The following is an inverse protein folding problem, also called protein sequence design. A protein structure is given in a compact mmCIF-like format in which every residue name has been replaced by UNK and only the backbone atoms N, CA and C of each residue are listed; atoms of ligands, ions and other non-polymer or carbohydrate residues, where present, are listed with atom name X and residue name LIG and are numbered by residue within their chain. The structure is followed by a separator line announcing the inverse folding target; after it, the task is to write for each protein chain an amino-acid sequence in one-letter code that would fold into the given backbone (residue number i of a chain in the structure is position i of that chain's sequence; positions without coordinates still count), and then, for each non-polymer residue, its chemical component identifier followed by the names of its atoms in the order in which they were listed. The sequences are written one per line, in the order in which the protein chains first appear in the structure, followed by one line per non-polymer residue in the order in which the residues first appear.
data_IF_619061109129
#
_entry.id   IF_619061109129
#
_cell.length_a   1.000
_cell.length_b   1.000
_cell.length_c   1.000
_cell.angle_alpha   90.00
_cell.angle_beta   90.00
_cell.angle_gamma   90.00
#
_symmetry.space_group_name_H-M   'P 1'
#
loop_
_entity.id
_entity.type
_entity.pdbx_description
1 polymer ?
#
# COMPACT_ATOMS: atom_id res chain seq x y z
N UNK A 1 -5.06 21.43 -2.40
CA UNK A 1 -5.79 20.41 -3.31
C UNK A 1 -6.67 19.88 -2.70
N UNK A 2 -7.72 19.06 -3.39
CA UNK A 2 -8.86 18.95 -2.81
C UNK A 2 -8.82 17.95 -2.75
N UNK A 3 -10.11 17.56 -1.29
CA UNK A 3 -10.56 16.05 -1.09
C UNK A 3 -11.68 16.07 -1.90
N UNK A 4 -11.31 14.81 -3.00
CA UNK A 4 -12.66 14.46 -3.61
C UNK A 4 -13.36 13.62 -2.72
N UNK A 5 -14.63 13.98 -2.80
CA UNK A 5 -15.28 12.51 -2.01
C UNK A 5 -16.45 12.44 -3.33
N UNK A 6 -16.55 10.63 -3.49
CA UNK A 6 -17.17 9.75 -4.60
C UNK A 6 -18.58 9.09 -3.14
N UNK A 7 -19.84 9.96 -3.32
CA UNK A 7 -20.77 9.46 -2.92
C UNK A 7 -21.58 8.38 -3.07
N UNK A 8 -21.44 8.38 -5.07
CA UNK A 8 -22.19 7.27 -5.25
C UNK A 8 -22.00 6.01 -4.74
N UNK A 9 -22.56 5.04 -4.89
CA UNK A 9 -23.01 3.91 -3.85
C UNK A 9 -23.91 2.78 -4.97
N UNK A 10 -23.04 1.78 -5.72
CA UNK A 10 -23.03 0.73 -6.29
C UNK A 10 -24.41 -0.26 -5.71
N UNK A 11 -24.92 -1.08 -6.05
CA UNK A 11 -25.64 -2.17 -5.06
C UNK A 11 -24.36 -3.08 -4.72
N UNK A 12 -23.94 -3.66 -5.48
CA UNK A 12 -22.67 -4.48 -5.72
C UNK A 12 -22.06 -4.25 -4.48
N UNK A 13 -21.54 -2.64 -4.08
CA UNK A 13 -20.41 -1.95 -2.97
C UNK A 13 -21.19 -2.36 -1.67
N UNK A 14 -22.35 -2.08 -1.79
CA UNK A 14 -23.34 -2.55 -0.46
C UNK A 14 -23.59 -4.04 0.03
N UNK A 15 -23.63 -4.50 -1.09
CA UNK A 15 -23.92 -5.85 -0.87
C UNK A 15 -22.20 -6.71 -0.27
N UNK A 16 -21.29 -6.16 -0.66
CA UNK A 16 -20.10 -6.44 -0.21
C UNK A 16 -19.71 -5.35 1.06
N UNK A 17 -20.28 -4.21 1.26
CA UNK A 17 -19.61 -3.85 2.62
C UNK A 17 -20.52 -4.48 3.57
N UNK A 18 -21.96 -4.62 3.36
CA UNK A 18 -22.37 -5.50 4.47
C UNK A 18 -22.18 -7.05 4.87
N UNK A 19 -21.96 -7.83 3.72
CA UNK A 19 -21.18 -9.08 3.59
C UNK A 19 -20.09 -9.25 4.73
N UNK A 20 -19.04 -8.56 4.30
CA UNK A 20 -17.82 -7.74 5.42
C UNK A 20 -18.29 -7.48 6.76
N UNK A 21 -19.12 -6.33 7.24
CA UNK A 21 -19.57 -6.02 7.75
C UNK A 21 -20.16 -7.68 9.12
N UNK A 22 -20.86 -8.41 8.51
CA UNK A 22 -21.56 -9.49 9.38
C UNK A 22 -20.47 -10.66 9.34
N UNK A 23 -19.62 -10.90 8.27
CA UNK A 23 -18.63 -12.17 8.95
C UNK A 23 -17.51 -11.45 8.80
N UNK A 24 -16.57 -10.88 8.18
CA UNK A 24 -15.42 -10.55 8.63
C UNK A 24 -15.00 -9.45 9.73
N UNK A 25 -16.26 -8.51 10.16
CA UNK A 25 -15.96 -7.91 11.31
C UNK A 25 -16.00 -8.90 12.67
N UNK A 26 -16.99 -9.59 12.32
CA UNK A 26 -17.27 -10.39 13.65
C UNK A 26 -15.78 -11.54 13.77
N UNK A 27 -15.71 -11.77 12.73
CA UNK A 27 -14.42 -12.79 12.77
C UNK A 27 -13.25 -12.39 13.31
N UNK A 28 -12.96 -11.34 13.00
CA UNK A 28 -11.70 -10.03 12.92
C UNK A 28 -12.05 -9.42 15.02
N UNK A 29 -12.99 -9.77 14.88
CA UNK A 29 -13.70 -9.54 16.73
C UNK A 29 -13.22 -10.13 17.79
N UNK A 30 -13.52 -11.56 17.06
CA UNK A 30 -13.59 -13.06 17.87
C UNK A 30 -12.23 -13.73 18.03
N UNK A 31 -11.67 -13.70 16.53
CA UNK A 31 -10.85 -14.34 16.29
C UNK A 31 -9.63 -14.07 17.66
N UNK A 32 -8.60 -14.82 18.03
CA UNK A 32 -7.65 -14.62 19.33
C UNK A 32 -6.60 -13.84 18.40
N UNK A 33 -6.00 -12.97 18.95
CA UNK A 33 -4.65 -12.71 18.29
C UNK A 33 -3.76 -13.12 19.19
N UNK A 34 -3.01 -14.23 19.45
CA UNK A 34 -1.68 -14.86 20.14
C UNK A 34 -1.25 -15.61 19.14
N UNK A 35 0.29 -15.40 19.66
CA UNK A 35 1.51 -16.38 18.96
C UNK A 35 0.89 -17.85 19.19
N UNK A 36 0.07 -18.66 19.20
CA UNK A 36 -0.58 -19.71 19.23
C UNK A 36 -1.57 -19.92 17.94
N UNK A 37 -2.27 -18.67 17.23
CA UNK A 37 -3.60 -17.92 16.67
C UNK A 37 -2.95 -18.02 15.31
N UNK A 38 -2.05 -16.88 15.27
CA UNK A 38 -1.19 -16.47 14.05
C UNK A 38 -1.13 -17.27 13.03
N UNK A 39 -0.22 -18.28 13.17
CA UNK A 39 0.68 -19.53 12.84
C UNK A 39 -0.26 -20.01 11.67
N UNK A 40 -1.58 -20.61 12.63
CA UNK A 40 -2.80 -21.22 12.31
C UNK A 40 -3.72 -20.20 11.07
N UNK A 41 -3.70 -19.23 11.04
CA UNK A 41 -4.16 -18.28 10.22
C UNK A 41 -2.98 -17.89 8.79
N UNK A 42 -2.25 -18.19 9.17
CA UNK A 42 -1.14 -18.01 8.19
C UNK A 42 -1.33 -19.14 7.00
N UNK A 43 -1.03 -20.26 7.97
CA UNK A 43 -1.01 -21.91 7.58
C UNK A 43 -2.23 -21.95 6.11
N UNK A 44 -3.08 -21.31 6.56
CA UNK A 44 -4.49 -21.25 5.93
C UNK A 44 -4.84 -20.30 4.61
N UNK A 45 -3.64 -19.24 4.95
CA UNK A 45 -3.73 -18.14 4.11
C UNK A 45 -3.42 -18.86 2.09
N UNK A 46 -2.62 -19.88 2.05
CA UNK A 46 -2.43 -20.39 0.89
C UNK A 46 -3.87 -20.74 0.66
N UNK A 47 -4.56 -21.19 1.46
CA UNK A 47 -5.90 -22.12 1.27
C UNK A 47 -7.23 -21.02 0.48
N UNK A 48 -6.76 -19.73 1.08
CA UNK A 48 -7.82 -18.99 1.52
C UNK A 48 -7.33 -17.86 -0.08
N UNK A 49 -6.04 -18.15 -0.50
CA UNK A 49 -5.67 -17.39 -1.73
C UNK A 49 -6.34 -18.33 -2.78
N UNK A 50 -6.47 -19.55 -3.14
CA UNK A 50 -7.09 -20.64 -4.02
C UNK A 50 -7.95 -20.11 -5.22
N UNK A 51 -7.64 -19.05 -5.15
CA UNK A 51 -8.33 -18.74 -6.60
C UNK A 51 -7.18 -18.47 -7.41
N UNK A 52 -6.99 -19.15 -8.65
CA UNK A 52 -5.99 -19.09 -9.31
C UNK A 52 -6.11 -17.79 -10.30
N UNK A 53 -5.07 -16.73 -9.67
CA UNK A 53 -4.99 -15.55 -10.24
C UNK A 53 -3.95 -15.35 -11.41
N UNK A 54 -3.87 -16.16 -12.11
CA UNK A 54 -3.41 -16.89 -13.64
C UNK A 54 -4.09 -15.53 -14.43
N UNK A 55 -3.82 -13.73 -14.21
CA UNK A 55 -3.79 -13.26 -15.14
C UNK A 55 -3.23 -13.41 -16.05
N UNK A 56 -4.00 -13.53 -17.02
CA UNK A 56 -3.07 -13.17 -18.48
C UNK A 56 -2.15 -11.93 -18.83
N UNK A 57 -1.41 -12.00 -19.90
CA UNK A 57 -0.70 -10.63 -20.09
C UNK A 57 0.33 -10.36 -19.28
N UNK A 58 0.63 -11.03 -18.33
CA UNK A 58 2.34 -10.68 -17.65
C UNK A 58 2.67 -11.82 -17.24
N UNK A 59 4.30 -11.60 -17.28
CA UNK A 59 5.31 -12.84 -16.82
C UNK A 59 5.74 -12.28 -15.29
N UNK A 60 5.53 -13.64 -14.70
CA UNK A 60 5.98 -13.53 -12.87
C UNK A 60 7.25 -14.34 -12.91
N UNK A 61 8.17 -13.20 -12.23
CA UNK A 61 9.64 -14.25 -11.58
C UNK A 61 9.41 -13.97 -10.39
N UNK A 62 10.34 -15.16 -9.87
CA UNK A 62 10.65 -15.27 -8.34
C UNK A 62 12.02 -14.57 -8.58
N UNK A 63 11.74 -13.54 -7.39
CA UNK A 63 13.60 -13.24 -7.41
C UNK A 63 13.82 -13.06 -6.26
N UNK A 64 14.88 -12.05 -5.67
CA UNK A 64 15.27 -11.25 -4.05
C UNK A 64 15.38 -10.22 -4.74
N UNK A 65 15.70 -8.86 -4.05
CA UNK A 65 15.86 -8.05 -4.09
C UNK A 65 16.38 -7.78 -2.61
N UNK A 66 17.32 -6.96 -2.48
CA UNK A 66 17.75 -6.43 -0.32
C UNK A 66 18.02 -7.66 0.66
N UNK A 67 18.09 -8.94 -0.31
CA UNK A 67 17.46 -10.39 0.40
C UNK A 67 16.54 -10.42 0.41
N UNK A 68 15.58 -9.85 0.36
CA UNK A 68 13.67 -9.90 0.20
C UNK A 68 13.36 -10.81 -0.57
N UNK A 69 12.67 -11.99 -0.13
CA UNK A 69 11.62 -12.43 -1.68
C UNK A 69 10.53 -11.41 -2.54
N UNK A 70 10.64 -11.28 -3.78
CA UNK A 70 9.65 -10.67 -4.61
C UNK A 70 9.57 -11.20 -5.75
N UNK A 71 8.22 -10.49 -6.26
CA UNK A 71 7.54 -10.98 -7.23
C UNK A 71 7.92 -9.98 -8.59
N UNK A 72 8.82 -9.78 -9.25
CA UNK A 72 9.08 -9.46 -10.60
C UNK A 72 7.77 -9.74 -11.77
N UNK A 73 6.76 -9.04 -11.53
CA UNK A 73 5.87 -8.87 -12.64
C UNK A 73 5.65 -8.23 -13.80
N UNK A 74 6.11 -8.47 -15.21
CA UNK A 74 6.78 -7.94 -16.29
C UNK A 74 4.99 -7.99 -17.07
N UNK A 75 4.58 -7.15 -17.64
CA UNK A 75 3.63 -6.77 -18.27
C UNK A 75 3.70 -7.68 -19.67
N UNK A 76 2.75 -8.44 -20.26
CA UNK A 76 3.33 -8.36 -21.67
C UNK A 76 2.97 -7.55 -22.95
N UNK A 77 3.60 -7.41 -23.71
CA UNK A 77 2.92 -6.30 -24.76
C UNK A 77 4.03 -5.35 -25.55
N UNK A 78 3.76 -4.47 -25.99
CA UNK A 78 4.33 -3.26 -27.02
C UNK A 78 5.25 -2.24 -25.98
N UNK A 79 6.32 -1.88 -26.73
CA UNK A 79 7.12 -0.60 -26.09
C UNK A 79 6.65 -0.21 -24.67
N UNK A 80 7.61 -0.18 -24.34
CA UNK A 80 7.63 0.42 -22.34
C UNK A 80 7.40 2.02 -22.73
N UNK A 81 5.99 2.69 -22.53
CA UNK A 81 5.88 3.75 -23.06
C UNK A 81 6.47 5.00 -21.24
N UNK A 82 7.10 4.26 -20.57
CA UNK A 82 8.10 4.62 -19.56
C UNK A 82 9.34 4.01 -19.29
N UNK A 83 10.46 3.94 -20.23
CA UNK A 83 11.62 3.61 -20.00
C UNK A 83 12.30 3.66 -18.94
N UNK A 84 12.91 2.57 -17.90
CA UNK A 84 13.28 2.72 -16.98
C UNK A 84 12.71 3.28 -15.93
N UNK A 85 11.41 3.23 -15.70
CA UNK A 85 10.00 3.27 -14.57
C UNK A 85 10.25 1.56 -14.04
N UNK A 86 9.85 1.84 -13.09
CA UNK A 86 9.22 0.86 -12.37
C UNK A 86 8.46 1.25 -11.08
N UNK A 87 7.28 -0.22 -10.49
CA UNK A 87 6.65 0.11 -9.11
C UNK A 87 7.05 -0.87 -8.30
N UNK A 88 7.17 -0.45 -7.28
CA UNK A 88 7.41 -1.42 -6.07
C UNK A 88 6.16 -1.78 -5.16
N UNK A 89 5.41 -2.69 -4.72
CA UNK A 89 4.23 -2.67 -4.17
C UNK A 89 4.87 -3.50 -2.83
N UNK A 90 3.93 -2.95 -2.07
CA UNK A 90 3.88 -3.27 -0.41
C UNK A 90 2.64 -4.06 -0.14
N UNK A 91 2.42 -5.66 0.16
CA UNK A 91 0.99 -5.39 0.67
C UNK A 91 0.02 -5.05 2.11
N UNK A 92 -0.80 -5.25 2.03
CA UNK A 92 -1.43 -4.82 3.63
C UNK A 92 -1.35 -6.40 4.47
N UNK A 93 -2.07 -6.26 5.61
CA UNK A 93 -2.60 -7.37 6.52
C UNK A 93 -1.86 -7.07 7.61
N UNK A 94 -1.82 -6.10 8.16
CA UNK A 94 -1.43 -5.67 9.58
C UNK A 94 -0.04 -5.89 10.37
N UNK A 95 0.70 -6.35 9.23
CA UNK A 95 2.11 -6.55 9.84
C UNK A 95 1.90 -8.16 10.28
N UNK A 96 1.06 -8.42 10.03
CA UNK A 96 1.06 -9.89 10.84
C UNK A 96 0.53 -11.39 9.92
N UNK A 97 0.30 -11.02 8.27
CA UNK A 97 -0.19 -11.84 7.74
C UNK A 97 -0.59 -11.05 6.21
N UNK A 98 -1.29 -11.70 5.12
CA UNK A 98 -1.26 -11.70 4.23
C UNK A 98 0.53 -12.00 3.20
N UNK A 99 0.46 -12.23 1.82
CA UNK A 99 1.35 -12.45 1.10
C UNK A 99 1.55 -11.88 -0.06
N UNK A 100 2.64 -12.51 -1.00
CA UNK A 100 2.51 -12.55 -2.82
C UNK A 100 1.15 -12.43 -3.28
N UNK A 101 0.77 -14.05 -2.58
CA UNK A 101 -0.65 -14.21 -3.54
C UNK A 101 -1.88 -13.50 -2.98
N UNK A 102 -1.92 -13.09 -1.99
CA UNK A 102 -3.17 -11.99 -1.71
C UNK A 102 -3.17 -10.72 -2.23
N UNK A 103 -2.11 -10.55 -2.86
CA UNK A 103 -2.62 -9.31 -3.39
C UNK A 103 -1.41 -9.01 -4.96
N UNK A 104 -0.93 -10.33 -5.21
CA UNK A 104 -0.89 -10.54 -6.25
C UNK A 104 -1.58 -9.98 -7.96
N UNK A 105 -3.19 -10.41 -7.30
CA UNK A 105 -4.07 -9.43 -8.53
C UNK A 105 -3.79 -7.98 -8.45
N UNK A 106 -3.69 -7.37 -7.48
CA UNK A 106 -3.63 -5.81 -7.73
C UNK A 106 -2.14 -5.08 -8.23
N UNK A 107 -0.95 -6.38 -7.76
CA UNK A 107 0.40 -5.99 -8.58
C UNK A 107 0.31 -6.11 -9.96
N UNK A 108 -0.37 -7.16 -10.64
CA UNK A 108 -0.46 -7.45 -12.01
C UNK A 108 -1.16 -6.39 -12.78
N UNK A 109 -2.28 -6.02 -12.20
CA UNK A 109 -3.29 -4.52 -12.46
C UNK A 109 -2.94 -3.33 -12.41
N UNK A 110 -1.61 -2.68 -11.91
CA UNK A 110 -0.83 -1.88 -11.75
C UNK A 110 0.32 -2.55 -12.75
N UNK A 111 0.67 -3.56 -12.91
CA UNK A 111 2.02 -3.69 -14.31
C UNK A 111 1.16 -3.52 -15.17
N UNK A 112 -0.09 -4.04 -15.67
CA UNK A 112 -0.98 -3.80 -16.36
C UNK A 112 -0.94 -2.43 -16.95
N UNK A 113 -1.48 -1.69 -15.97
CA UNK A 113 -2.52 -0.16 -15.97
C UNK A 113 -1.53 0.40 -16.39
N UNK A 114 0.22 0.90 -15.21
CA UNK A 114 1.16 1.29 -16.36
C UNK A 114 1.97 1.17 -17.33
N UNK A 115 1.98 0.03 -17.12
CA UNK A 115 2.99 -0.93 -18.30
C UNK A 115 4.29 -0.57 -17.89
N UNK A 116 4.56 -0.51 -16.61
CA UNK A 116 5.94 -0.93 -16.13
C UNK A 116 5.93 -2.11 -15.15
N UNK A 117 7.12 -2.99 -15.18
CA UNK A 117 7.60 -4.00 -14.03
C UNK A 117 7.25 -3.31 -12.89
N UNK A 118 6.55 -4.19 -11.99
CA UNK A 118 5.94 -4.20 -10.83
C UNK A 118 6.93 -5.12 -9.74
N UNK A 119 7.60 -4.65 -8.72
CA UNK A 119 8.11 -5.58 -7.95
C UNK A 119 7.30 -5.63 -6.30
N UNK A 120 6.65 -6.98 -6.40
CA UNK A 120 5.85 -7.08 -5.07
C UNK A 120 6.51 -8.14 -4.15
N UNK A 121 6.72 -7.01 -3.18
CA UNK A 121 7.92 -7.58 -1.85
C UNK A 121 7.09 -8.34 -0.99
N UNK A 122 7.79 -9.30 -0.63
CA UNK A 122 7.41 -10.11 0.36
C UNK A 122 8.06 -9.92 1.77
N UNK A 123 8.31 -8.57 2.57
CA UNK A 123 8.98 -8.43 3.64
C UNK A 123 8.39 -9.13 4.42
N UNK A 124 9.38 -9.24 5.88
CA UNK A 124 8.81 -10.39 6.86
C UNK A 124 7.68 -9.12 8.00
N UNK A 125 7.27 -10.50 8.80
CA UNK A 125 6.06 -9.59 9.72
C UNK A 125 6.18 -10.40 10.83
N UNK A 126 5.29 -10.38 11.20
CA UNK A 126 5.25 -11.02 12.44
C UNK A 126 5.08 -12.41 12.61
N UNK A 127 5.40 -13.20 13.10
CA UNK A 127 6.44 -13.67 14.09
C UNK A 127 7.55 -13.56 13.69
N UNK A 128 8.06 -13.62 12.65
CA UNK A 128 9.35 -13.59 12.15
C UNK A 128 10.19 -12.29 11.95
N UNK A 129 9.60 -11.21 12.02
CA UNK A 129 9.77 -9.75 12.32
C UNK A 129 8.87 -9.14 13.22
N UNK A 130 9.15 -7.71 13.21
CA UNK A 130 8.24 -6.37 13.54
C UNK A 130 8.12 -5.14 12.82
N UNK A 131 7.47 -4.27 13.18
CA UNK A 131 7.41 -3.39 12.15
C UNK A 131 8.88 -2.84 11.05
N UNK A 132 9.96 -2.91 12.20
CA UNK A 132 11.03 -1.98 12.01
C UNK A 132 11.37 -3.33 11.15
N UNK A 133 10.92 -4.32 11.04
CA UNK A 133 11.66 -5.23 10.55
C UNK A 133 11.12 -5.68 8.95
N UNK A 134 9.50 -5.52 8.80
CA UNK A 134 8.69 -4.73 7.75
C UNK A 134 9.58 -3.99 6.55
N UNK A 135 9.86 -2.87 7.57
CA UNK A 135 10.48 -1.33 7.21
C UNK A 135 11.66 -1.96 6.37
N UNK A 136 12.75 -2.41 6.97
CA UNK A 136 13.78 -2.98 6.86
C UNK A 136 14.23 -3.54 5.21
N UNK A 137 13.33 -4.36 5.15
CA UNK A 137 12.76 -5.26 3.99
C UNK A 137 12.74 -4.46 3.05
N UNK A 138 11.27 -4.05 3.43
CA UNK A 138 10.96 -2.51 2.37
C UNK A 138 12.15 -1.63 1.63
N UNK A 139 12.85 -1.10 2.57
CA UNK A 139 13.98 -0.49 2.09
C UNK A 139 14.96 -1.02 1.61
N UNK A 140 15.09 -2.31 1.88
CA UNK A 140 16.38 -2.52 1.36
C UNK A 140 16.36 -3.37 -0.21
N UNK A 141 14.66 -3.58 0.07
CA UNK A 141 14.12 -4.24 -1.55
C UNK A 141 13.92 -3.03 -2.89
N UNK A 142 13.75 -1.83 -2.47
CA UNK A 142 13.80 -0.12 -3.10
C UNK A 142 14.83 0.00 -3.35
N UNK A 143 15.99 0.06 -2.41
CA UNK A 143 17.32 0.07 -2.76
C UNK A 143 18.31 -0.05 -3.78
N UNK A 144 18.14 -1.82 -3.38
CA UNK A 144 18.71 -2.60 -4.23
C UNK A 144 18.29 -2.66 -5.66
N UNK A 145 16.60 -2.27 -6.17
CA UNK A 145 16.14 -1.53 -7.38
C UNK A 145 16.78 -0.43 -8.17
N UNK A 146 16.96 0.43 -7.24
CA UNK A 146 17.82 1.72 -7.43
C UNK A 146 18.75 1.64 -8.02
N UNK A 147 19.56 0.92 -7.09
CA UNK A 147 20.97 0.59 -6.87
C UNK A 147 21.54 0.09 -8.37
N UNK A 148 20.75 -0.91 -8.93
CA UNK A 148 20.68 -2.02 -9.86
C UNK A 148 20.63 -0.79 -11.84
N UNK A 149 20.34 0.70 -11.43
CA UNK A 149 20.95 1.34 -12.26
C UNK A 149 19.83 1.15 -13.80
N UNK A 150 18.81 0.38 -13.51
CA UNK A 150 17.70 -0.53 -14.45
C UNK A 150 16.67 1.05 -14.82
N UNK A 151 16.78 1.40 -13.29
CA UNK A 151 15.49 2.52 -13.23
C UNK A 151 16.41 3.55 -12.57
N UNK A 152 15.58 4.63 -12.98
CA UNK A 152 15.42 6.24 -12.55
C UNK A 152 13.89 6.55 -12.39
N UNK A 153 12.91 5.96 -12.48
CA UNK A 153 12.09 6.29 -11.64
C UNK A 153 11.46 5.30 -11.04
N UNK A 154 10.86 4.68 -10.24
CA UNK A 154 10.48 3.87 -8.93
C UNK A 154 9.25 5.11 -8.51
N UNK A 155 8.23 4.38 -8.67
CA UNK A 155 7.00 4.22 -8.15
C UNK A 155 6.51 3.43 -6.85
N UNK A 156 6.16 4.18 -5.97
CA UNK A 156 5.91 2.76 -4.59
C UNK A 156 4.22 3.43 -4.50
N UNK A 157 3.73 1.97 -3.94
CA UNK A 157 2.32 1.72 -3.72
C UNK A 157 1.93 0.74 -2.88
N UNK A 158 0.77 0.90 -1.92
CA UNK A 158 1.04 -0.28 -0.78
C UNK A 158 -0.57 0.06 -0.23
N UNK A 159 -1.11 -1.06 0.45
CA UNK A 159 -2.25 -1.05 1.13
C UNK A 159 -2.16 -1.16 2.53
N UNK A 160 -2.60 -0.26 3.11
CA UNK A 160 -2.94 -0.71 4.87
C UNK A 160 -1.74 -0.66 5.36
N UNK A 161 -1.25 -1.66 5.85
CA UNK A 161 0.09 -1.36 6.78
C UNK A 161 1.34 -1.38 5.48
N UNK A 162 1.21 -2.06 3.87
CA UNK A 162 1.70 -1.64 2.98
C UNK A 162 2.04 -0.15 2.53
N UNK A 163 0.93 0.73 2.65
CA UNK A 163 1.00 2.32 2.75
C UNK A 163 2.01 2.59 3.89
N UNK A 164 2.26 2.33 4.85
CA UNK A 164 3.08 2.67 5.90
C UNK A 164 4.50 2.27 5.67
N UNK A 165 4.29 0.78 5.05
CA UNK A 165 6.37 0.43 4.09
C UNK A 165 6.32 1.24 3.32
N UNK A 166 5.40 2.29 2.58
CA UNK A 166 5.93 3.27 1.50
C UNK A 166 6.25 4.51 2.22
N UNK A 167 5.56 4.69 3.06
CA UNK A 167 5.83 6.12 3.91
C UNK A 167 7.27 5.93 4.71
N UNK A 168 7.46 5.14 5.36
CA UNK A 168 8.94 4.44 5.64
C UNK A 168 10.20 4.86 4.92
N UNK A 169 9.80 3.56 3.53
CA UNK A 169 10.98 4.03 2.35
C UNK A 169 11.09 5.36 1.70
N UNK A 170 10.05 5.98 2.22
CA UNK A 170 9.91 7.43 1.47
C UNK A 170 11.02 8.49 2.49
N UNK A 171 10.83 8.01 3.50
CA UNK A 171 11.52 8.77 4.59
C UNK A 171 13.06 8.45 4.70
N UNK A 172 13.43 6.48 4.46
CA UNK A 172 14.54 6.40 4.49
C UNK A 172 15.31 6.31 3.37
N UNK A 173 14.97 7.09 2.02
CA UNK A 173 15.17 6.80 1.22
C UNK A 173 15.89 8.41 1.07
N UNK A 174 15.16 9.55 1.82
CA UNK A 174 15.65 11.03 2.30
C UNK A 174 17.09 10.62 3.11
N UNK A 175 16.33 10.03 4.41
CA UNK A 175 17.59 10.05 5.43
C UNK A 175 19.22 9.32 4.85
N UNK A 176 18.74 8.57 3.68
CA UNK A 176 20.16 8.39 3.22
C UNK A 176 20.85 8.47 2.21
N UNK A 177 20.16 10.02 1.62
CA UNK A 177 20.57 10.80 0.72
C UNK A 177 20.61 9.68 -0.99
N UNK A 178 19.68 9.02 -0.87
CA UNK A 178 19.38 8.16 -2.27
C UNK A 178 18.40 9.32 -2.62
N UNK A 179 18.22 8.39 -3.98
CA UNK A 179 16.87 9.07 -4.92
C UNK A 179 15.39 8.61 -4.41
N UNK A 180 14.28 9.65 -3.30
CA UNK A 180 13.25 9.01 -3.07
C UNK A 180 12.58 8.19 -4.62
N UNK A 181 11.10 7.67 -4.30
CA UNK A 181 10.13 7.29 -5.19
C UNK A 181 9.89 8.87 -6.00
N UNK A 182 9.31 8.75 -7.31
CA UNK A 182 8.97 9.11 -8.21
C UNK A 182 7.23 9.65 -7.69
N UNK A 183 6.24 8.87 -7.20
CA UNK A 183 5.17 8.98 -7.00
C UNK A 183 4.68 8.16 -5.55
N UNK A 184 3.56 8.67 -5.01
CA UNK A 184 2.88 7.54 -4.09
C UNK A 184 1.45 6.84 -3.93
N UNK A 185 1.11 6.16 -4.00
CA UNK A 185 0.10 5.41 -4.01
C UNK A 185 -0.28 4.86 -3.03
N UNK A 186 -1.61 5.28 -1.97
CA UNK A 186 -2.00 4.85 -0.92
C UNK A 186 -3.45 4.16 -0.59
N UNK A 187 -3.58 2.98 -0.51
CA UNK A 187 -5.12 2.25 -0.40
C UNK A 187 -5.52 1.89 0.71
N UNK A 188 -6.09 2.80 1.52
CA UNK A 188 -6.57 2.93 2.98
C UNK A 188 -4.94 2.82 3.79
N UNK A 189 -4.24 3.43 3.60
CA UNK A 189 -2.73 3.43 4.44
C UNK A 189 -3.14 3.72 5.97
N UNK A 190 -2.08 2.80 6.72
CA UNK A 190 -1.97 2.35 8.06
C UNK A 190 -0.83 3.51 8.47
N UNK A 191 -0.83 4.90 8.61
CA UNK A 191 0.00 5.74 8.07
C UNK A 191 0.35 6.36 9.84
N UNK A 192 -0.77 6.09 11.03
CA UNK A 192 -0.05 6.39 12.17
C UNK A 192 -0.24 5.09 12.85
N UNK A 193 1.49 4.84 13.31
CA UNK A 193 1.32 3.18 14.19
C UNK A 193 1.21 3.44 15.89
N UNK A 194 1.58 5.15 15.95
CA UNK A 194 1.68 5.18 17.78
C UNK A 194 0.15 5.58 18.36
N UNK A 195 -0.67 5.47 17.44
CA UNK A 195 -2.11 5.63 18.01
C UNK A 195 -2.28 7.08 19.12
N UNK A 196 -1.68 7.80 18.40
CA UNK A 196 -2.08 9.36 18.39
C UNK A 196 -3.11 9.70 17.97
N UNK A 197 -3.58 9.47 16.54
CA UNK A 197 -5.04 9.78 15.88
C UNK A 197 -6.39 8.97 16.58
N UNK A 198 -7.41 9.98 17.18
CA UNK A 198 -8.49 9.62 17.26
C UNK A 198 -9.66 9.19 16.69
N UNK A 199 -8.99 7.27 16.08
CA UNK A 199 -9.89 7.22 14.96
C UNK A 199 -11.06 6.23 16.01
N UNK A 200 -12.22 6.34 14.93
CA UNK A 200 -13.21 5.51 14.63
C UNK A 200 -13.45 4.24 14.57
N UNK A 201 -14.30 3.01 15.10
CA UNK A 201 -14.69 2.02 14.17
C UNK A 201 -15.83 1.62 14.20
N UNK A 202 -16.42 2.52 14.39
CA UNK A 202 -17.91 2.62 14.53
C UNK A 202 -18.84 2.02 13.20
N UNK A 203 -18.48 2.52 12.38
CA UNK A 203 -19.17 2.66 10.74
C UNK A 203 -18.57 1.64 10.00
N UNK A 204 -16.72 1.64 10.18
CA UNK A 204 -16.11 0.48 9.63
C UNK A 204 -16.28 -0.79 9.38
N UNK A 205 -16.33 -1.93 8.65
CA UNK A 205 -17.33 -2.74 7.60
C UNK A 205 -16.00 -3.95 8.54
N UNK A 206 -14.68 -3.18 8.22
CA UNK A 206 -13.16 -4.24 8.61
C UNK A 206 -12.74 -4.24 10.00
N UNK A 207 -12.27 -3.38 10.34
CA UNK A 207 -11.37 -3.33 10.92
C UNK A 207 -11.41 -3.10 12.83
N UNK A 208 -11.38 -3.72 13.70
CA UNK A 208 -11.92 -3.34 15.03
C UNK A 208 -10.95 -2.64 15.77
N UNK A 209 -11.35 -1.38 15.98
CA UNK A 209 -9.89 -0.47 16.81
C UNK A 209 -8.94 -1.13 17.95
N UNK A 210 -9.76 -1.90 18.69
CA UNK A 210 -9.15 -3.10 19.43
C UNK A 210 -8.20 -3.16 19.21
N UNK A 211 -8.19 -4.41 17.52
CA UNK A 211 -7.71 -4.88 17.10
C UNK A 211 -6.43 -4.25 16.79
N UNK A 212 -6.50 -2.82 16.25
CA UNK A 212 -5.33 -2.01 15.90
C UNK A 212 -4.54 -1.99 16.63
N UNK A 213 -5.05 -1.44 17.96
CA UNK A 213 -4.25 -1.09 19.19
C UNK A 213 -4.09 -2.23 19.93
N UNK A 214 -3.91 -3.59 19.55
CA UNK A 214 -3.61 -4.78 19.97
C UNK A 214 -2.39 -5.38 19.27
N UNK A 215 -2.31 -4.77 17.76
CA UNK A 215 -1.06 -4.47 16.99
C UNK A 215 -0.03 -4.17 17.98
N UNK A 216 0.26 -2.77 18.33
CA UNK A 216 1.25 -2.06 19.25
C UNK A 216 2.05 -3.27 19.77
N UNK A 217 1.35 -4.13 20.60
CA UNK A 217 2.30 -5.14 21.44
C UNK A 217 3.35 -5.90 20.65
N UNK A 218 2.78 -5.96 19.25
CA UNK A 218 3.98 -7.09 18.41
C UNK A 218 4.66 -5.78 17.13
N UNK A 219 4.55 -4.65 16.69
CA UNK A 219 4.83 -3.82 16.18
C UNK A 219 6.56 -3.25 17.06
N UNK A 220 7.14 -3.71 17.76
CA UNK A 220 8.64 -3.54 18.28
C UNK A 220 8.86 -4.64 18.84
N UNK A 221 8.26 -5.48 18.54
CA UNK A 221 9.07 -6.96 18.34
C UNK A 221 10.32 -7.15 17.20
N UNK A 222 10.68 -7.90 17.16
CA UNK A 222 12.31 -8.27 16.52
C UNK A 222 13.18 -7.54 16.20
N UNK A 223 14.06 -7.81 15.27
CA UNK A 223 15.49 -7.58 15.08
C UNK A 223 15.82 -6.12 14.67
N UNK A 224 15.06 -5.54 14.39
CA UNK A 224 15.06 -4.42 13.45
C UNK A 224 14.42 -3.47 14.06
N UNK A 225 15.04 -2.46 14.62
CA UNK A 225 14.33 -1.44 15.08
C UNK A 225 13.69 -0.15 14.42
N UNK A 226 12.64 0.58 14.13
CA UNK A 226 11.73 1.11 13.49
C UNK A 226 12.38 2.95 13.45
N UNK A 227 13.08 3.09 12.69
CA UNK A 227 13.78 4.55 13.09
C UNK A 227 13.01 5.45 12.97
N UNK A 228 13.15 6.83 13.48
CA UNK A 228 11.99 7.61 13.16
C UNK A 228 10.67 7.80 13.21
N UNK A 229 10.06 8.64 13.31
CA UNK A 229 8.66 8.73 13.78
C UNK A 229 7.36 7.49 13.03
N UNK A 230 6.35 7.55 14.65
CA UNK A 230 5.68 6.07 13.80
C UNK A 230 4.49 6.71 13.56
N UNK A 231 4.38 8.23 13.46
CA UNK A 231 3.31 9.11 12.95
C UNK A 231 3.82 9.97 11.42
N UNK A 232 3.18 9.20 10.20
CA UNK A 232 4.38 9.50 9.47
C UNK A 232 2.71 10.57 8.47
N UNK A 233 1.95 10.98 8.86
CA UNK A 233 0.83 11.86 8.76
C UNK A 233 1.16 13.30 8.94
N UNK A 234 2.36 13.56 9.96
CA UNK A 234 2.92 15.30 10.00
C UNK A 234 3.29 16.02 9.15
N UNK A 235 3.28 17.37 9.66
CA UNK A 235 4.39 18.47 8.65
C UNK A 235 5.62 17.85 8.69
N UNK A 236 6.36 17.84 9.61
CA UNK A 236 7.20 17.09 10.02
C UNK A 236 7.69 16.47 8.87
N UNK A 237 7.08 14.90 8.67
CA UNK A 237 7.21 14.19 7.71
C UNK A 237 7.09 14.62 6.14
N UNK A 238 5.94 15.01 6.10
CA UNK A 238 5.29 15.46 4.62
C UNK A 238 6.38 15.90 3.76
N UNK A 239 7.44 16.88 4.50
CA UNK A 239 8.09 17.18 3.06
C UNK A 239 9.57 16.04 2.95
N UNK A 240 8.89 14.54 3.10
CA UNK A 240 9.78 13.89 2.46
C UNK A 240 9.38 13.05 1.28
N UNK A 241 8.38 13.31 1.72
CA UNK A 241 6.78 12.89 0.34
C UNK A 241 7.42 13.04 -1.40
N UNK A 242 6.97 12.21 -2.08
CA UNK A 242 6.78 12.93 -3.34
C UNK A 242 4.90 13.15 -3.88
N UNK A 243 5.08 13.24 -5.02
CA UNK A 243 3.71 13.57 -5.14
C UNK A 243 2.74 12.30 -5.25
N UNK A 244 1.59 12.87 -4.66
CA UNK A 244 0.76 10.83 -3.61
C UNK A 244 -0.71 11.20 -3.67
N UNK A 245 -1.24 10.12 -4.37
CA UNK A 245 -2.82 9.88 -4.21
C UNK A 245 -2.51 8.59 -3.14
N UNK A 246 -4.36 8.97 -2.58
CA UNK A 246 -4.67 8.47 -1.32
C UNK A 246 -5.82 8.14 -1.48
N UNK A 247 -6.33 6.73 -1.12
CA UNK A 247 -7.73 6.47 -1.09
C UNK A 247 -7.96 5.97 0.27
N UNK A 248 -9.03 6.29 0.92
CA UNK A 248 -9.66 6.08 1.79
C UNK A 248 -11.29 5.32 1.36
N UNK A 249 -12.47 4.23 2.20
CA UNK A 249 -13.46 4.21 2.37
C UNK A 249 -13.86 4.99 3.29
N UNK A 250 -15.16 6.11 3.23
CA UNK A 250 -15.55 6.91 3.87
C UNK A 250 -15.71 6.29 5.55
N UNK A 251 -15.64 6.70 6.87
CA UNK A 251 -15.92 5.96 8.19
C UNK A 251 -15.40 4.80 8.56
N UNK A 252 -14.01 4.31 7.20
CA UNK A 252 -13.21 3.48 7.88
C UNK A 252 -12.05 3.92 8.92
N UNK A 253 -11.69 2.62 10.22
CA UNK A 253 -10.85 3.19 11.15
C UNK A 253 -9.63 4.44 10.18
N UNK A 254 -9.07 4.21 8.92
CA UNK A 254 -7.73 4.50 8.64
C UNK A 254 -8.47 6.22 7.95
N UNK A 255 -9.54 6.51 7.30
CA UNK A 255 -9.88 7.11 6.82
C UNK A 255 -8.85 8.64 6.93
N UNK A 256 -8.74 8.51 8.68
CA UNK A 256 -8.61 9.92 9.25
C UNK A 256 -6.98 9.91 8.43
N UNK A 257 -6.46 8.98 8.57
CA UNK A 257 -4.68 8.82 8.11
C UNK A 257 -4.37 9.49 6.74
N UNK A 258 -5.28 9.05 5.87
CA UNK A 258 -4.99 9.68 4.87
C UNK A 258 -6.16 11.26 4.56
N UNK A 259 -6.37 11.54 4.99
CA UNK A 259 -6.59 12.56 5.49
C UNK A 259 -5.66 14.03 5.77
N UNK A 260 -5.37 13.09 7.11
CA UNK A 260 -4.12 13.82 7.65
C UNK A 260 -2.99 14.18 6.97
N UNK A 261 -1.96 13.03 6.38
CA UNK A 261 -1.43 13.55 5.68
C UNK A 261 -1.66 14.28 4.13
N UNK A 262 -2.63 14.08 3.82
CA UNK A 262 -3.17 15.05 3.13
C UNK A 262 -3.07 16.68 3.16
N UNK A 263 -3.58 16.57 4.55
CA UNK A 263 -3.45 18.08 4.91
C UNK A 263 -1.58 18.52 5.14
N UNK A 264 -1.64 17.51 5.34
CA UNK A 264 0.33 18.14 6.09
C UNK A 264 1.31 18.02 4.52
N UNK A 265 0.64 17.35 3.36
CA UNK A 265 1.32 17.50 2.27
C UNK A 265 0.67 18.84 1.68
N UNK A 266 -0.32 19.20 1.58
CA UNK A 266 -1.06 20.87 1.38
C UNK A 266 -0.18 21.84 2.19
N UNK A 267 0.03 21.52 3.18
CA UNK A 267 0.31 22.78 3.71
C UNK A 267 2.01 22.39 3.73
N UNK A 268 2.55 21.81 3.19
CA UNK A 268 3.82 21.59 2.69
C UNK A 268 4.33 21.82 1.32
N UNK A 269 3.07 22.17 0.32
CA UNK A 269 3.09 22.17 -1.00
C UNK A 269 3.69 21.34 -1.93
N UNK A 270 2.86 19.77 -1.54
CA UNK A 270 3.41 18.53 -2.29
C UNK A 270 2.09 18.28 -2.30
N UNK A 271 2.59 17.94 -4.08
CA UNK A 271 1.37 17.88 -5.25
C UNK A 271 0.81 16.52 -4.32
N UNK A 272 -0.50 16.57 -4.14
CA UNK A 272 -1.32 15.53 -3.57
C UNK A 272 -3.10 15.34 -3.63
N UNK A 273 -3.42 13.97 -4.00
CA UNK A 273 -5.06 13.89 -4.39
C UNK A 273 -5.57 12.88 -2.94
N UNK A 274 -6.67 13.28 -2.57
CA UNK A 274 -7.05 11.92 -1.73
C UNK A 274 -8.48 12.09 -2.02
N UNK A 275 -8.77 10.50 -2.26
CA UNK A 275 -10.06 10.22 -2.84
C UNK A 275 -10.53 9.45 -1.65
N UNK A 276 -12.52 9.81 -1.33
CA UNK A 276 -12.87 9.14 -0.21
C UNK A 276 -14.01 8.93 -0.60
N UNK A 277 -14.42 7.21 -0.47
CA UNK A 277 -15.35 6.36 -1.00
C UNK A 277 -16.10 6.11 -0.28
N UNK A 278 -17.64 6.68 0.02
CA UNK A 278 -18.88 5.86 0.17
C UNK A 278 -19.34 4.53 0.02
N UNK A 279 -19.78 4.25 1.04
CA UNK A 279 -20.15 2.75 1.01
C UNK A 279 -19.46 1.74 0.60
N UNK A 280 -17.48 1.46 0.70
CA UNK A 280 -16.93 0.88 0.47
C UNK A 280 -16.10 0.01 1.91
N UNK A 281 -15.23 -0.87 1.57
CA UNK A 281 -14.24 -1.15 2.78
C UNK A 281 -13.28 -0.77 2.85
N UNK A 282 -12.60 -1.12 3.77
CA UNK A 282 -10.84 -1.02 3.77
C UNK A 282 -10.32 -1.75 2.74
N UNK A 283 -9.82 -1.08 1.63
CA UNK A 283 -8.36 -1.38 1.13
C UNK A 283 -9.33 -1.85 -0.13
N UNK A 284 -10.32 -1.56 -0.48
CA UNK A 284 -10.72 -1.72 -1.45
C UNK A 284 -10.54 -1.82 -2.92
N UNK A 285 -9.71 -0.99 -2.96
CA UNK A 285 -8.40 -0.36 -4.28
C UNK A 285 -8.13 -2.28 -4.51
N UNK A 286 -7.97 -2.68 -3.80
CA UNK A 286 -6.61 -4.02 -3.98
C UNK A 286 -7.84 -4.88 -4.35
N UNK A 287 -8.97 -4.72 -4.40
CA UNK A 287 -10.02 -5.81 -4.84
C UNK A 287 -10.66 -5.48 -6.44
N UNK A 288 -10.28 -4.37 -6.82
CA UNK A 288 -9.85 -3.93 -8.67
C UNK A 288 -11.04 -4.63 -9.41
N UNK A 289 -12.17 -4.72 -9.42
CA UNK A 289 -12.87 -5.15 -10.92
C UNK A 289 -14.36 -5.75 -10.28
N UNK A 290 -14.40 -6.23 -8.87
CA UNK A 290 -14.98 -6.60 -7.54
C UNK A 290 -16.05 -5.49 -7.43
N UNK A 291 -15.90 -4.50 -7.26
CA UNK A 291 -17.05 -2.89 -7.69
C UNK A 291 -16.88 -1.79 -8.82
N UNK A 292 -17.77 -1.36 -9.45
CA UNK A 292 -17.35 -0.21 -10.48
C UNK A 292 -16.61 0.49 -9.47
N UNK A 293 -16.47 0.82 -8.13
CA UNK A 293 -15.99 1.61 -7.35
C UNK A 293 -14.36 1.35 -7.46
N UNK A 294 -14.36 0.21 -7.08
CA UNK A 294 -13.00 -0.15 -7.33
C UNK A 294 -11.81 -0.35 -7.90
N UNK A 295 -13.22 -0.73 -9.28
CA UNK A 295 -12.18 -0.45 -10.35
C UNK A 295 -12.13 0.79 -11.22
N UNK A 296 -12.78 2.02 -10.45
CA UNK A 296 -12.57 3.42 -10.96
C UNK A 296 -11.68 4.21 -10.47
N UNK A 297 -11.34 3.51 -8.77
CA UNK A 297 -10.59 4.28 -8.53
C UNK A 297 -9.05 3.28 -8.53
N UNK A 298 -8.58 2.33 -8.96
CA UNK A 298 -7.67 1.59 -9.43
C UNK A 298 -7.46 2.60 -10.96
N UNK A 299 -8.50 2.84 -11.57
CA UNK A 299 -7.91 3.81 -13.21
C UNK A 299 -7.56 4.76 -12.62
N UNK A 300 -8.51 5.74 -11.90
CA UNK A 300 -7.63 6.78 -11.41
C UNK A 300 -6.08 6.69 -10.71
N UNK A 301 -5.94 5.51 -9.86
CA UNK A 301 -4.36 5.94 -9.45
C UNK A 301 -3.31 5.49 -10.51
N UNK A 302 -3.67 4.41 -11.22
CA UNK A 302 -3.08 4.51 -12.27
C UNK A 302 -2.42 5.85 -12.87
N UNK A 303 -3.50 6.45 -13.71
CA UNK A 303 -3.21 7.49 -14.16
C UNK A 303 -2.72 8.89 -13.96
N UNK A 304 -2.79 8.83 -12.29
CA UNK A 304 -2.52 9.98 -11.36
C UNK A 304 -0.81 9.09 -11.37
N UNK A 305 -0.29 7.98 -11.23
CA UNK A 305 1.12 7.26 -11.12
C UNK A 305 1.48 7.77 -12.63
N UNK A 306 0.38 7.25 -13.98
CA UNK A 306 1.55 7.51 -15.64
C UNK A 306 1.84 8.90 -15.75
N UNK A 307 1.06 9.82 -14.97
CA UNK A 307 1.18 11.33 -15.34
C UNK A 307 2.70 11.85 -15.12
N UNK A 308 2.71 11.29 -13.37
CA UNK A 308 4.13 11.77 -12.43
C UNK A 308 5.33 11.25 -13.31
N UNK A 309 5.10 9.77 -14.28
CA UNK A 309 6.31 9.02 -14.88
C UNK A 309 6.93 9.96 -15.66
N UNK A 310 5.46 10.50 -16.79
CA UNK A 310 5.66 11.25 -17.93
C UNK A 310 6.40 12.85 -17.48
N UNK A 311 5.65 13.42 -16.74
CA UNK A 311 6.46 14.78 -16.16
C UNK A 311 8.13 14.54 -15.50
N UNK A 312 8.24 13.28 -14.85
CA UNK A 312 9.95 13.25 -14.19
C UNK A 312 10.73 13.04 -15.45
N UNK A 313 10.17 12.43 -16.25
CA UNK A 313 10.75 11.94 -17.98
C UNK A 313 11.43 13.60 -18.69
N UNK A 314 10.42 14.29 -18.77
CA UNK A 314 9.97 15.45 -19.56
C UNK A 314 11.04 16.96 -18.85
N UNK A 315 10.77 16.92 -17.49
CA UNK A 315 12.23 17.70 -16.28
C UNK A 315 13.69 17.28 -16.24
N UNK A 316 13.75 15.88 -17.20
CA UNK A 316 15.17 15.18 -16.79
C UNK A 316 15.69 15.39 -18.19
N UNK A 317 14.91 15.49 -19.84
CA UNK A 317 15.17 15.86 -20.92
C UNK A 317 15.40 17.36 -21.11
N UNK A 318 15.22 18.12 -20.19
CA UNK A 318 14.99 19.79 -19.83
C UNK A 318 15.92 20.02 -19.13
N UNK A 319 16.59 19.38 -18.37
CA UNK A 319 18.10 19.45 -17.82
C UNK A 319 19.30 18.87 -18.02
N UNK A 320 19.17 18.06 -19.66
CA UNK A 320 20.30 17.39 -20.47
C UNK A 320 21.11 17.95 -21.04
#
# INVERSE_FOLDING_TARGET
MAVIAHRGRSVRALIVLWFVRIVMKTVFRVFPMSDRTLPILRAAEPYLSRVPQSVRGVRIEKIVLGGVPTERIVPDGDADPHPRAALVYYHGGAFIGCNLDTHRRIAVLLARGLRVPVYNVEYRQYPDGGVGTSVADGFAAYRELLESGDFDRILVAGDSAGGFVCAKVIQYAAEAGIQGPTAFAGFSPFLDISAGLPRSSRHDAMLPLGKIRKLRTVLGRGPEELRGPEDMTTDATARYFPPSILFAASREALELDSLELHAALDRAGVENEVHVYDGQVHAFVVSAGLTPESWAAYKTAVAFLSEHLTEAEESRSEAA
#
